data_IF_112359206078
#
_entry.id   IF_112359206078
#
_cell.length_a   1.000
_cell.length_b   1.000
_cell.length_c   1.000
_cell.angle_alpha   90.00
_cell.angle_beta   90.00
_cell.angle_gamma   90.00
#
_symmetry.space_group_name_H-M   'P 1'
#
loop_
_entity.id
_entity.type
_entity.pdbx_description
1 polymer ?
#
# COMPACT_ATOMS: atom_id res chain seq x y z
N UNK A 1 49.39 -58.02 -19.33
CA UNK A 1 49.03 -57.90 -18.18
C UNK A 1 49.04 -56.39 -17.73
N UNK A 2 47.98 -55.54 -17.73
CA UNK A 2 46.64 -55.98 -17.74
C UNK A 2 46.30 -54.37 -16.75
N UNK A 3 45.30 -53.93 -17.19
CA UNK A 3 44.65 -52.46 -16.49
C UNK A 3 43.70 -51.69 -17.52
N UNK A 4 42.50 -52.43 -17.37
CA UNK A 4 41.27 -51.75 -18.61
C UNK A 4 40.77 -50.87 -17.15
N UNK A 5 40.12 -49.86 -18.04
CA UNK A 5 38.47 -48.98 -17.81
C UNK A 5 38.05 -48.94 -16.49
N UNK A 6 38.14 -47.39 -15.86
CA UNK A 6 36.20 -47.22 -16.11
C UNK A 6 36.52 -45.00 -15.39
N UNK A 7 36.37 -44.79 -16.17
CA UNK A 7 36.22 -42.85 -15.81
C UNK A 7 34.66 -43.21 -15.51
N UNK A 8 34.60 -42.42 -14.13
CA UNK A 8 32.84 -42.03 -13.24
C UNK A 8 33.30 -40.98 -12.53
N UNK A 9 33.17 -39.78 -13.15
CA UNK A 9 32.48 -38.62 -12.56
C UNK A 9 31.31 -38.74 -11.26
N UNK A 10 31.95 -38.53 -9.82
CA UNK A 10 30.94 -38.19 -8.71
C UNK A 10 31.22 -36.16 -8.23
N UNK A 11 30.69 -35.25 -8.53
CA UNK A 11 30.96 -34.49 -8.60
C UNK A 11 30.04 -34.50 -6.65
N UNK A 12 30.86 -33.72 -5.61
CA UNK A 12 30.39 -33.39 -4.54
C UNK A 12 29.59 -32.31 -4.65
N UNK A 13 28.05 -32.94 -3.87
CA UNK A 13 27.00 -32.22 -3.54
C UNK A 13 27.90 -31.10 -2.14
N UNK A 14 28.43 -30.24 -2.09
CA UNK A 14 28.46 -29.23 -0.84
C UNK A 14 27.54 -28.51 -0.70
N UNK A 15 26.40 -29.12 -0.12
CA UNK A 15 25.49 -28.34 0.22
C UNK A 15 25.65 -26.76 0.99
N UNK A 16 26.01 -25.92 0.43
CA UNK A 16 26.64 -24.64 1.06
C UNK A 16 24.95 -23.95 1.72
N UNK A 17 24.96 -24.49 2.88
CA UNK A 17 23.98 -23.78 3.61
C UNK A 17 23.81 -22.41 3.02
N UNK A 18 22.37 -21.97 2.50
CA UNK A 18 22.80 -20.22 2.52
C UNK A 18 22.55 -19.58 3.91
N UNK A 19 23.44 -18.46 4.27
CA UNK A 19 23.14 -18.42 5.52
C UNK A 19 21.55 -17.51 5.52
N UNK A 20 20.71 -18.23 6.32
CA UNK A 20 19.35 -17.53 6.92
C UNK A 20 19.50 -15.91 7.20
N UNK A 21 19.39 -15.57 6.10
CA UNK A 21 19.30 -14.14 6.15
C UNK A 21 18.45 -14.09 7.27
N UNK A 22 18.30 -12.98 8.63
CA UNK A 22 17.47 -12.73 9.51
C UNK A 22 16.16 -12.18 8.36
N UNK A 23 14.66 -12.68 8.59
CA UNK A 23 13.98 -11.93 7.59
C UNK A 23 13.47 -10.57 7.42
N UNK A 24 14.80 -10.25 6.38
CA UNK A 24 14.46 -8.71 6.64
C UNK A 24 13.24 -7.85 6.63
N UNK A 25 12.70 -6.53 7.55
CA UNK A 25 11.92 -6.34 7.59
C UNK A 25 11.26 -6.02 6.24
N UNK A 26 10.46 -6.74 5.50
CA UNK A 26 9.70 -7.11 4.60
C UNK A 26 9.44 -5.25 3.57
N UNK A 27 9.98 -5.24 3.02
CA UNK A 27 9.65 -3.55 2.37
C UNK A 27 8.35 -3.35 2.57
N UNK A 28 7.86 -2.09 2.85
CA UNK A 28 6.30 -1.73 2.90
C UNK A 28 5.83 -2.01 1.33
N UNK A 29 6.10 -1.72 0.38
CA UNK A 29 5.46 -1.97 -0.73
C UNK A 29 4.98 -3.43 -0.83
N UNK A 30 5.80 -4.61 -0.35
CA UNK A 30 5.14 -5.95 -0.74
C UNK A 30 4.02 -6.20 0.17
N UNK A 31 3.53 -5.12 1.43
CA UNK A 31 2.41 -5.67 2.08
C UNK A 31 1.10 -4.61 1.44
N UNK A 32 1.23 -3.76 0.21
CA UNK A 32 -0.26 -3.71 -0.51
C UNK A 32 0.03 -4.64 -1.46
N UNK A 33 0.51 -5.72 -1.76
CA UNK A 33 0.49 -7.04 -2.86
C UNK A 33 -0.42 -8.00 -2.13
N UNK A 34 0.43 -8.01 -0.47
CA UNK A 34 -0.56 -9.26 0.29
C UNK A 34 -2.37 -8.39 0.52
N UNK A 35 -2.05 -7.33 0.85
CA UNK A 35 -3.09 -6.45 0.85
C UNK A 35 -4.71 -6.54 -0.08
N UNK A 36 -4.00 -6.58 -1.35
CA UNK A 36 -4.87 -6.06 -3.14
C UNK A 36 -5.07 -7.94 -3.04
N UNK A 37 -4.01 -9.00 -2.33
CA UNK A 37 -4.84 -10.59 -2.68
C UNK A 37 -5.78 -10.84 -1.76
N UNK A 38 -5.59 -9.93 -0.78
CA UNK A 38 -6.75 -9.97 0.55
C UNK A 38 -7.99 -9.63 -0.20
N UNK A 39 -8.04 -8.58 -0.30
CA UNK A 39 -9.19 -8.08 -0.96
C UNK A 39 -9.97 -8.79 -2.10
N UNK A 40 -8.91 -9.24 -2.88
CA UNK A 40 -8.98 -9.94 -4.40
C UNK A 40 -10.50 -11.32 -3.96
N UNK A 41 -10.00 -11.84 -2.37
CA UNK A 41 -11.09 -13.13 -2.05
C UNK A 41 -11.97 -12.32 -1.36
N UNK A 42 -11.73 -10.77 -0.70
CA UNK A 42 -13.16 -10.71 -0.10
C UNK A 42 -14.28 -9.99 -0.82
N UNK A 43 -13.30 -9.53 -2.18
CA UNK A 43 -14.57 -9.21 -3.07
C UNK A 43 -15.32 -10.45 -3.93
N UNK A 44 -14.43 -11.67 -3.81
CA UNK A 44 -15.19 -13.25 -3.65
C UNK A 44 -16.08 -13.75 -2.67
N UNK A 45 -15.99 -13.10 -1.62
CA UNK A 45 -16.90 -13.44 -0.28
C UNK A 45 -16.19 -14.04 0.66
N UNK A 46 -15.36 -14.22 0.54
CA UNK A 46 -14.42 -15.17 1.42
C UNK A 46 -14.05 -14.19 3.02
N UNK A 47 -14.57 -14.67 3.98
CA UNK A 47 -14.54 -14.19 4.99
C UNK A 47 -13.76 -14.40 6.12
N UNK A 48 -12.70 -15.67 5.44
CA UNK A 48 -11.27 -15.51 6.13
C UNK A 48 -10.44 -14.69 5.69
N UNK A 49 -10.30 -14.36 4.27
CA UNK A 49 -9.57 -13.10 3.57
C UNK A 49 -10.17 -11.90 4.87
N UNK A 50 -10.89 -11.64 4.91
CA UNK A 50 -11.63 -10.45 5.86
C UNK A 50 -10.64 -10.30 6.90
N UNK A 51 -11.07 -11.65 7.71
CA UNK A 51 -10.28 -11.50 9.38
C UNK A 51 -8.74 -11.24 8.82
N UNK A 52 -8.76 -12.00 7.63
CA UNK A 52 -7.36 -11.88 7.46
C UNK A 52 -6.47 -10.54 7.10
N UNK A 53 -7.22 -9.78 6.35
CA UNK A 53 -7.00 -7.97 5.96
C UNK A 53 -6.72 -7.32 7.22
N UNK A 54 -7.67 -7.76 8.56
CA UNK A 54 -7.86 -6.74 9.52
C UNK A 54 -6.56 -7.20 10.14
N UNK A 55 -5.87 -8.29 10.19
CA UNK A 55 -4.68 -9.18 11.18
C UNK A 55 -3.70 -8.02 10.97
N UNK A 56 -3.80 -8.46 9.64
CA UNK A 56 -2.40 -7.18 8.48
C UNK A 56 -2.35 -5.99 8.32
N UNK A 57 -3.64 -5.48 8.50
CA UNK A 57 -3.28 -3.99 9.07
C UNK A 57 -2.82 -3.02 10.26
N UNK A 58 -3.28 -4.01 11.67
CA UNK A 58 -2.78 -4.39 12.89
C UNK A 58 -1.83 -4.27 12.85
N UNK A 59 -0.79 -5.27 11.94
CA UNK A 59 0.36 -5.86 12.35
C UNK A 59 1.61 -4.89 11.32
N UNK A 60 1.35 -3.72 10.29
CA UNK A 60 1.43 -3.31 9.69
C UNK A 60 2.07 -2.15 10.43
N UNK A 61 0.51 -1.05 11.25
CA UNK A 61 1.16 -0.29 12.06
C UNK A 61 2.22 -0.59 12.94
N UNK A 62 2.09 -1.45 13.86
CA UNK A 62 3.77 -1.40 14.36
C UNK A 62 5.02 -1.71 13.52
N UNK A 63 4.79 -2.44 12.47
CA UNK A 63 6.09 -2.33 11.40
C UNK A 63 6.43 -1.11 11.06
N UNK A 64 5.71 -0.45 10.71
CA UNK A 64 5.92 0.68 9.95
C UNK A 64 6.38 1.96 10.54
N UNK A 65 5.79 1.76 12.40
CA UNK A 65 5.96 2.79 13.59
C UNK A 65 7.84 2.48 14.04
N UNK A 66 8.23 1.42 13.26
CA UNK A 66 10.06 0.78 13.81
C UNK A 66 10.27 0.92 12.60
N UNK A 67 10.18 1.29 11.32
CA UNK A 67 11.20 1.97 9.87
C UNK A 67 12.02 2.96 10.02
N UNK A 68 12.92 3.01 9.58
CA UNK A 68 13.97 3.79 9.69
C UNK A 68 13.60 5.01 8.31
N UNK A 69 13.54 6.33 8.66
CA UNK A 69 13.39 7.11 7.98
C UNK A 69 13.80 7.10 6.37
N UNK A 70 14.85 6.99 5.93
CA UNK A 70 15.25 6.24 4.66
C UNK A 70 14.63 5.39 4.40
N UNK A 71 13.67 4.22 4.51
CA UNK A 71 12.57 3.77 4.25
C UNK A 71 11.78 4.34 3.22
N UNK A 72 11.57 5.22 3.67
CA UNK A 72 9.95 6.41 3.43
C UNK A 72 10.69 7.25 2.16
N UNK A 73 11.92 7.41 1.88
CA UNK A 73 12.48 7.80 0.94
C UNK A 73 12.35 7.36 -1.04
N UNK A 74 11.47 6.02 -0.62
CA UNK A 74 11.41 4.97 -1.67
C UNK A 74 9.91 5.67 -2.32
N UNK A 75 9.71 5.58 -3.53
CA UNK A 75 8.26 5.89 -3.64
C UNK A 75 7.10 4.74 -3.25
N UNK A 76 7.52 3.47 -3.78
CA UNK A 76 6.56 2.29 -3.48
C UNK A 76 6.12 2.36 -2.45
N UNK A 77 7.25 2.83 -1.15
CA UNK A 77 7.14 2.33 0.48
C UNK A 77 6.25 3.85 0.61
N UNK A 78 6.56 5.34 0.05
CA UNK A 78 5.63 5.99 0.64
C UNK A 78 4.60 6.25 0.13
N UNK A 79 4.22 5.74 -1.00
CA UNK A 79 2.57 5.48 -1.56
C UNK A 79 2.26 4.44 -0.74
N UNK A 80 2.75 2.88 0.09
CA UNK A 80 2.35 1.69 0.75
C UNK A 80 1.97 2.35 1.90
N UNK A 81 2.56 3.33 2.80
CA UNK A 81 2.08 3.87 3.83
C UNK A 81 0.81 5.04 3.49
N UNK A 82 0.95 5.28 2.48
CA UNK A 82 -0.54 6.58 2.33
C UNK A 82 -1.80 6.03 1.93
N UNK A 83 -1.92 4.29 1.31
CA UNK A 83 -2.70 4.04 0.95
C UNK A 83 -2.64 2.84 2.01
N UNK A 84 -2.03 2.66 2.92
CA UNK A 84 -2.61 2.16 4.46
C UNK A 84 -3.09 3.13 5.61
N UNK A 85 -2.97 4.01 5.20
CA UNK A 85 -3.87 5.25 5.70
C UNK A 85 -4.98 5.32 5.53
N UNK A 86 -4.91 5.59 4.16
CA UNK A 86 -6.40 6.18 3.85
C UNK A 86 -7.26 4.32 3.33
N UNK A 87 -6.77 3.43 3.80
CA UNK A 87 -7.27 1.76 3.66
C UNK A 87 -8.12 2.01 5.28
N UNK A 88 -8.16 2.77 5.98
CA UNK A 88 -8.25 2.35 7.66
C UNK A 88 -6.95 1.53 8.51
N UNK A 89 -5.71 2.14 7.98
CA UNK A 89 -4.57 1.85 8.77
C UNK A 89 -4.28 2.74 10.13
N UNK A 90 -3.82 2.52 11.26
CA UNK A 90 -3.29 3.64 11.98
C UNK A 90 -2.37 4.77 11.48
N UNK A 91 -2.92 6.02 11.72
CA UNK A 91 -2.13 7.02 11.25
C UNK A 91 -0.89 7.00 11.95
N UNK A 92 -0.40 6.95 13.51
CA UNK A 92 0.82 7.07 14.49
C UNK A 92 1.80 7.18 13.34
N UNK A 93 1.94 6.04 12.50
CA UNK A 93 3.74 6.35 11.55
C UNK A 93 3.21 7.26 10.77
N UNK A 94 2.58 7.77 10.21
CA UNK A 94 2.50 8.87 9.34
C UNK A 94 2.56 10.44 10.00
N UNK A 95 1.43 10.27 11.20
CA UNK A 95 1.94 11.37 11.73
C UNK A 95 3.37 11.77 12.54
N UNK A 96 3.69 10.36 13.29
CA UNK A 96 5.55 10.49 13.61
C UNK A 96 6.23 11.29 12.36
N UNK A 97 5.76 10.87 11.28
CA UNK A 97 6.77 11.16 9.91
C UNK A 97 6.61 12.34 9.88
N UNK A 98 5.11 13.36 9.64
CA UNK A 98 4.95 14.77 9.65
C UNK A 98 5.91 15.00 10.67
N UNK A 99 5.41 15.20 12.03
CA UNK A 99 5.83 15.74 13.06
C UNK A 99 7.61 15.95 12.95
N UNK A 100 8.67 15.29 12.60
CA UNK A 100 9.44 14.91 12.36
C UNK A 100 10.48 15.72 11.17
N UNK A 101 9.31 16.26 10.35
CA UNK A 101 9.29 16.70 9.22
C UNK A 101 10.34 15.45 8.25
N UNK A 102 10.03 14.30 8.00
CA UNK A 102 10.66 13.02 7.82
C UNK A 102 10.95 13.57 5.78
N UNK A 103 11.53 13.45 4.97
CA UNK A 103 11.77 13.23 3.60
C UNK A 103 10.50 12.09 3.17
N UNK A 104 10.16 12.09 2.38
CA UNK A 104 8.88 11.24 1.99
C UNK A 104 8.73 11.37 0.54
N UNK A 105 8.88 10.29 0.11
CA UNK A 105 8.81 10.32 -1.82
C UNK A 105 7.18 10.06 -2.16
N UNK A 106 6.30 11.34 -1.34
CA UNK A 106 5.39 11.22 -1.89
C UNK A 106 4.86 12.64 -2.53
N UNK A 107 3.71 12.95 -3.31
CA UNK A 107 3.64 14.29 -3.61
C UNK A 107 3.20 15.26 -2.29
N UNK A 108 3.68 16.52 -2.48
CA UNK A 108 2.89 17.60 -1.35
C UNK A 108 1.57 17.59 -0.80
N UNK A 109 1.60 17.61 0.70
CA UNK A 109 0.21 17.46 0.85
C UNK A 109 -0.44 16.30 0.99
N UNK A 110 -0.03 15.25 0.59
CA UNK A 110 -0.69 13.66 0.48
C UNK A 110 -1.04 13.01 1.56
N UNK A 111 0.27 12.98 2.21
CA UNK A 111 0.63 13.08 3.75
C UNK A 111 -0.62 13.40 4.80
N UNK A 112 -0.26 14.74 4.77
CA UNK A 112 -1.22 15.55 5.67
C UNK A 112 -2.35 15.25 5.18
N UNK A 113 -2.98 14.95 4.14
CA UNK A 113 -4.13 14.82 3.75
C UNK A 113 -4.85 13.38 3.70
N UNK A 114 -4.09 12.65 3.46
CA UNK A 114 -4.46 11.31 4.13
C UNK A 114 -4.37 11.48 5.60
N UNK A 115 -3.81 11.62 6.62
CA UNK A 115 -4.00 11.74 8.07
C UNK A 115 -4.96 12.70 8.61
N UNK A 116 -5.38 13.75 8.13
CA UNK A 116 -6.94 14.70 8.38
C UNK A 116 -7.73 14.08 7.83
N UNK A 117 -7.76 12.96 7.03
CA UNK A 117 -9.06 12.62 6.03
C UNK A 117 -9.64 11.20 7.32
N UNK A 118 -8.24 10.77 7.73
CA UNK A 118 -8.83 9.52 8.45
C UNK A 118 -9.43 9.83 9.96
N UNK A 119 -8.60 10.72 10.31
CA UNK A 119 -9.09 11.80 11.87
C UNK A 119 -10.62 12.54 11.83
N UNK A 120 -11.25 12.66 10.69
CA UNK A 120 -12.00 13.35 10.07
C UNK A 120 -12.18 14.86 10.24
N UNK A 121 -11.21 15.18 9.90
CA UNK A 121 -10.86 16.78 9.66
C UNK A 121 -11.33 16.96 8.04
N UNK A 122 -12.12 16.75 7.64
CA UNK A 122 -12.33 16.82 6.20
C UNK A 122 -12.13 18.01 5.78
N UNK A 123 -12.07 19.20 6.37
CA UNK A 123 -12.09 20.71 5.64
C UNK A 123 -9.95 20.65 5.00
N UNK A 124 -9.65 19.98 6.19
CA UNK A 124 -8.32 20.49 6.11
C UNK A 124 -7.40 19.16 5.38
N UNK A 125 -8.24 17.85 4.84
CA UNK A 125 -7.87 16.48 4.23
C UNK A 125 -8.15 17.45 2.81
N UNK A 126 -8.89 17.97 2.52
CA UNK A 126 -9.58 18.39 1.38
C UNK A 126 -8.48 19.72 0.87
N UNK A 127 -8.10 20.56 2.07
CA UNK A 127 -6.96 22.09 1.63
C UNK A 127 -5.49 21.21 1.08
N UNK A 128 -5.42 20.36 1.83
CA UNK A 128 -3.95 19.33 1.11
C UNK A 128 -4.30 18.73 0.11
N UNK A 129 -5.35 17.75 0.02
CA UNK A 129 -5.50 17.10 -1.23
C UNK A 129 -5.32 16.96 -2.60
N UNK A 130 -6.61 19.00 -2.23
CA UNK A 130 -7.04 19.01 -3.33
C UNK A 130 -5.92 19.17 -4.78
N UNK A 131 -5.03 19.60 -4.81
CA UNK A 131 -3.75 19.92 -5.59
C UNK A 131 -2.76 19.07 -5.76
N UNK A 132 -3.23 17.76 -4.95
CA UNK A 132 -2.27 16.71 -5.17
C UNK A 132 -2.49 15.78 -6.41
N UNK A 133 -1.44 15.62 -7.09
CA UNK A 133 -1.25 15.07 -8.35
C UNK A 133 -1.00 13.72 -8.29
N UNK A 134 -2.31 12.73 -8.84
CA UNK A 134 -1.77 11.36 -8.29
C UNK A 134 -1.09 10.72 -10.31
N UNK A 135 -0.59 11.38 -11.39
CA UNK A 135 -0.39 10.88 -12.52
C UNK A 135 0.83 9.79 -12.36
N UNK A 136 1.87 10.40 -10.96
CA UNK A 136 3.27 9.57 -11.28
C UNK A 136 2.79 8.53 -10.19
N UNK A 137 2.46 8.63 -9.22
CA UNK A 137 1.55 7.58 -8.59
C UNK A 137 1.62 5.82 -8.87
N UNK A 138 1.17 4.86 -8.15
CA UNK A 138 1.25 3.85 -8.59
C UNK A 138 -0.08 3.65 -8.87
N UNK A 139 -0.99 3.03 -9.76
CA UNK A 139 -2.35 2.54 -9.91
C UNK A 139 -3.01 2.43 -8.58
N UNK A 140 -2.71 1.84 -8.11
CA UNK A 140 -3.48 1.63 -6.65
C UNK A 140 -3.35 3.14 -5.41
N UNK A 141 -2.82 3.70 -5.55
CA UNK A 141 -2.06 5.11 -4.83
C UNK A 141 -3.32 6.41 -5.53
N UNK A 142 -3.58 6.10 -7.05
CA UNK A 142 -3.94 7.01 -7.83
C UNK A 142 -5.83 6.40 -7.75
N UNK A 143 -6.09 5.46 -7.80
CA UNK A 143 -7.25 5.02 -7.42
C UNK A 143 -7.60 5.65 -5.84
N UNK A 144 -7.00 5.45 -5.08
CA UNK A 144 -7.00 5.46 -3.49
C UNK A 144 -7.32 7.21 -3.57
N UNK A 145 -6.41 8.22 -3.59
CA UNK A 145 -6.74 8.97 -3.93
C UNK A 145 -7.58 10.16 -4.47
N UNK A 146 -8.40 9.26 -5.52
CA UNK A 146 -9.71 9.43 -5.93
C UNK A 146 -10.58 9.55 -5.23
N UNK A 147 -10.89 7.98 -4.75
CA UNK A 147 -11.78 7.94 -4.12
C UNK A 147 -11.80 8.44 -2.89
N UNK A 148 -11.49 9.22 -2.40
CA UNK A 148 -10.56 10.15 -0.86
C UNK A 148 -11.20 11.66 -1.47
N UNK A 149 -10.70 11.73 -2.76
CA UNK A 149 -11.35 13.11 -3.19
C UNK A 149 -13.04 13.16 -3.66
N UNK A 150 -13.13 11.73 -4.02
CA UNK A 150 -14.62 11.56 -4.31
C UNK A 150 -15.63 12.06 -3.47
N UNK A 151 -15.04 11.04 -1.86
CA UNK A 151 -15.81 11.29 -0.73
C UNK A 151 -15.89 12.71 -0.14
N UNK A 152 -14.44 13.42 -0.38
CA UNK A 152 -14.14 14.50 0.34
C UNK A 152 -15.80 15.81 -0.43
N UNK A 153 -15.74 15.72 -1.60
CA UNK A 153 -16.35 16.44 -2.60
C UNK A 153 -17.66 15.79 -3.20
N UNK A 154 -18.31 14.94 -2.54
CA UNK A 154 -19.67 14.34 -3.22
C UNK A 154 -21.15 15.21 -2.70
N UNK A 155 -20.85 15.60 -1.65
CA UNK A 155 -21.74 16.88 -0.73
C UNK A 155 -21.80 18.39 -1.83
N UNK A 156 -20.45 18.62 -2.23
CA UNK A 156 -20.11 19.94 -2.20
C UNK A 156 -19.70 20.38 -3.96
N UNK A 157 -19.36 18.97 -4.63
CA UNK A 157 -19.15 19.56 -5.94
C UNK A 157 -19.47 17.91 -6.83
N UNK A 158 -20.60 17.49 -6.54
CA UNK A 158 -21.43 16.09 -7.14
C UNK A 158 -20.52 15.26 -8.35
N UNK A 159 -20.58 16.57 -8.96
CA UNK A 159 -20.61 16.18 -10.72
C UNK A 159 -19.35 15.79 -10.64
N UNK A 160 -18.12 16.44 -10.04
CA UNK A 160 -16.17 16.63 -10.24
C UNK A 160 -16.49 14.64 -8.85
N UNK A 161 -17.48 14.24 -7.70
CA UNK A 161 -17.20 13.33 -7.42
C UNK A 161 -17.26 12.30 -8.22
N UNK A 162 -18.26 12.15 -9.37
CA UNK A 162 -18.84 11.22 -10.20
C UNK A 162 -17.40 11.17 -11.15
N UNK A 163 -16.93 12.13 -11.64
CA UNK A 163 -15.59 12.09 -12.59
C UNK A 163 -15.04 11.29 -11.82
N UNK A 164 -14.21 11.19 -10.69
CA UNK A 164 -13.60 10.97 -9.93
C UNK A 164 -13.76 9.50 -9.96
N UNK A 165 -15.08 9.22 -9.48
CA UNK A 165 -15.64 7.74 -9.14
C UNK A 165 -15.76 6.69 -10.32
N UNK A 166 -15.75 7.32 -11.52
CA UNK A 166 -15.56 6.85 -12.66
C UNK A 166 -13.84 6.81 -13.21
N UNK A 167 -13.31 7.81 -12.78
CA UNK A 167 -11.79 7.04 -12.37
C UNK A 167 -11.37 6.03 -11.84
N UNK A 168 -11.70 5.50 -10.70
CA UNK A 168 -11.16 4.45 -9.74
C UNK A 168 -12.00 3.33 -10.34
N UNK A 169 -13.26 3.19 -11.18
CA UNK A 169 -13.78 2.40 -12.02
C UNK A 169 -12.49 2.07 -12.92
N UNK A 170 -12.17 2.97 -13.70
CA UNK A 170 -11.11 2.27 -14.99
C UNK A 170 -9.99 2.11 -14.54
N UNK A 171 -9.28 2.38 -12.85
CA UNK A 171 -8.11 2.17 -12.66
C UNK A 171 -7.91 0.33 -11.80
N UNK A 172 -8.98 0.09 -10.98
CA UNK A 172 -9.07 -0.79 -10.42
C UNK A 172 -10.61 -1.59 -10.56
N UNK A 173 -10.99 -2.09 -11.69
CA UNK A 173 -12.16 -3.17 -12.04
C UNK A 173 -11.91 -4.21 -11.40
N UNK A 174 -13.12 -4.83 -11.44
CA UNK A 174 -13.07 -6.01 -10.87
C UNK A 174 -13.23 -6.01 -8.98
N UNK A 175 -12.33 -5.05 -8.64
CA UNK A 175 -12.03 -5.05 -6.96
C UNK A 175 -13.00 -4.19 -6.37
N UNK A 176 -12.85 -4.43 -4.61
CA UNK A 176 -13.43 -3.90 -3.55
C UNK A 176 -13.24 -2.44 -4.24
N UNK A 177 -12.40 -1.49 -4.53
CA UNK A 177 -12.72 -0.12 -4.88
C UNK A 177 -13.52 0.34 -5.49
N UNK A 178 -13.28 -0.55 -7.40
CA UNK A 178 -15.10 -0.43 -7.87
C UNK A 178 -15.82 -0.47 -7.22
N UNK A 179 -16.10 -1.72 -6.52
CA UNK A 179 -17.46 -1.80 -5.76
C UNK A 179 -17.73 -0.64 -4.96
N UNK A 180 -17.01 0.04 -3.83
CA UNK A 180 -17.06 0.80 -3.01
C UNK A 180 -17.00 2.37 -4.04
N UNK A 181 -16.72 2.31 -5.42
CA UNK A 181 -16.90 3.92 -6.08
C UNK A 181 -18.43 3.62 -6.30
N UNK A 182 -19.08 2.16 -6.86
CA UNK A 182 -20.39 2.11 -7.09
C UNK A 182 -21.15 2.24 -6.39
N UNK A 183 -21.26 2.52 -4.96
CA UNK A 183 -22.50 2.71 -3.90
C UNK A 183 -22.22 4.20 -3.49
N UNK A 184 -21.54 4.91 -4.04
CA UNK A 184 -21.53 6.21 -3.76
C UNK A 184 -21.95 6.92 -4.84
#
# INVERSE_FOLDING_TARGET
MGRTILVLLMLLLTFTALPGGRAGASEPWRYLQALQALQDRVAHGDRKAYRAQVRLIAYLGREFAAMPDETWKKRLNAEALFVYVLSGGNPAAATALLERKAEIALPEGALEGAVAFVQGHNGEAWKHLQMVDGRDMSITAQAQLALVKASLRAAAEPLKALDLLARVRLLKPGTLMEEAALRR
#
